data_IF_986254936453
#
_entry.id   IF_986254936453
#
_cell.length_a   1.000
_cell.length_b   1.000
_cell.length_c   1.000
_cell.angle_alpha   90.00
_cell.angle_beta   90.00
_cell.angle_gamma   90.00
#
_symmetry.space_group_name_H-M   'P 1'
#
loop_
_entity.id
_entity.type
_entity.pdbx_description
1 polymer ?
#
# COMPACT_ATOMS: atom_id res chain seq x y z
N UNK A 1 -19.68 13.92 -13.24
CA UNK A 1 -18.66 12.69 -13.56
C UNK A 1 -18.28 11.70 -12.79
N UNK A 2 -18.61 10.40 -12.99
CA UNK A 2 -18.23 9.55 -11.76
C UNK A 2 -16.68 8.96 -12.09
N UNK A 3 -15.99 9.79 -12.91
CA UNK A 3 -14.47 9.64 -13.01
C UNK A 3 -13.77 10.49 -12.23
N UNK A 4 -14.04 11.14 -11.32
CA UNK A 4 -13.10 11.87 -10.42
C UNK A 4 -12.70 11.44 -9.13
N UNK A 5 -11.52 11.31 -9.55
CA UNK A 5 -10.59 10.67 -7.93
C UNK A 5 -10.20 11.70 -7.29
N UNK A 6 -9.31 12.02 -6.07
CA UNK A 6 -8.65 12.74 -5.92
C UNK A 6 -7.07 12.69 -6.82
N UNK A 7 -6.67 13.73 -6.64
CA UNK A 7 -5.29 13.85 -8.17
C UNK A 7 -3.97 13.50 -7.07
N UNK A 8 -3.14 13.20 -7.73
CA UNK A 8 -1.84 12.48 -7.30
C UNK A 8 -1.23 13.24 -6.11
N UNK A 9 -1.34 14.26 -6.42
CA UNK A 9 -0.92 15.56 -5.49
C UNK A 9 -1.59 15.37 -4.08
N UNK A 10 -2.97 15.65 -4.07
CA UNK A 10 -3.45 15.28 -3.18
C UNK A 10 -3.56 13.90 -2.08
N UNK A 11 -3.04 12.62 -2.87
CA UNK A 11 -3.02 11.52 -2.51
C UNK A 11 -1.85 11.47 -1.87
N UNK A 12 -0.81 12.12 -2.05
CA UNK A 12 0.53 12.35 -1.90
C UNK A 12 0.45 12.55 -0.55
N UNK A 13 0.05 14.31 -0.52
CA UNK A 13 -0.87 14.62 0.90
C UNK A 13 -1.20 14.26 1.67
N UNK A 14 -2.31 13.18 1.28
CA UNK A 14 -3.12 11.89 2.32
C UNK A 14 -2.29 10.88 2.95
N UNK A 15 -1.02 10.10 2.24
CA UNK A 15 0.09 9.86 2.11
C UNK A 15 1.04 10.34 3.53
N UNK A 16 1.59 11.61 3.30
CA UNK A 16 2.16 12.37 3.87
C UNK A 16 1.47 12.36 5.49
N UNK A 17 0.33 12.89 5.55
CA UNK A 17 -0.60 12.98 6.65
C UNK A 17 -0.60 11.36 7.36
N UNK A 18 -1.13 10.62 6.75
CA UNK A 18 -1.14 9.18 7.04
C UNK A 18 0.58 8.80 8.22
N UNK A 19 1.73 9.13 7.27
CA UNK A 19 2.98 8.68 7.60
C UNK A 19 3.20 9.55 8.85
N UNK A 20 2.86 10.65 9.19
CA UNK A 20 3.65 11.70 10.29
C UNK A 20 2.37 11.58 11.24
N UNK A 21 1.49 10.79 11.01
CA UNK A 21 0.62 10.31 12.58
C UNK A 21 0.97 8.77 13.10
N UNK A 22 2.09 8.46 12.53
CA UNK A 22 2.43 7.39 12.84
C UNK A 22 3.80 6.90 13.79
N UNK A 23 3.98 6.43 15.24
CA UNK A 23 5.09 6.83 15.50
C UNK A 23 6.66 6.42 14.65
N UNK A 24 7.41 6.63 15.21
CA UNK A 24 8.64 6.21 14.05
C UNK A 24 8.75 4.64 13.65
N UNK A 25 8.92 4.13 14.53
CA UNK A 25 8.95 2.38 14.88
C UNK A 25 7.56 2.08 13.69
N UNK A 26 6.55 3.00 13.49
CA UNK A 26 5.44 1.87 12.58
C UNK A 26 5.65 2.86 10.82
N UNK A 27 6.38 3.81 11.12
CA UNK A 27 6.73 4.84 10.22
C UNK A 27 7.31 3.95 8.98
N UNK A 28 8.44 3.46 9.53
CA UNK A 28 9.71 2.58 8.91
C UNK A 28 9.10 1.53 7.85
N UNK A 29 7.88 0.76 9.06
CA UNK A 29 7.56 -0.32 7.95
C UNK A 29 6.07 -0.41 7.49
N UNK A 30 5.30 0.51 7.29
CA UNK A 30 4.42 1.13 7.18
C UNK A 30 4.06 0.98 5.66
N UNK A 31 4.79 1.63 4.66
CA UNK A 31 4.78 1.47 3.39
C UNK A 31 6.02 1.06 2.51
N UNK A 32 5.94 0.41 1.80
CA UNK A 32 7.20 -0.21 0.88
C UNK A 32 7.33 0.55 -0.28
N UNK A 33 8.98 1.64 0.20
CA UNK A 33 9.21 2.27 -1.59
C UNK A 33 10.13 1.07 -2.26
N UNK A 34 10.65 1.59 -3.63
CA UNK A 34 11.01 1.32 -4.54
C UNK A 34 12.07 0.35 -4.19
N UNK A 35 12.78 1.29 -3.27
CA UNK A 35 14.21 1.24 -2.91
C UNK A 35 14.56 0.07 -1.32
N UNK A 36 13.43 0.01 -0.71
CA UNK A 36 13.06 -1.17 0.09
C UNK A 36 12.76 -2.01 -0.46
N UNK A 37 11.65 -2.09 -1.45
CA UNK A 37 11.27 -3.63 -1.74
C UNK A 37 12.60 -4.51 -2.96
N UNK A 38 13.77 -3.43 -3.20
CA UNK A 38 14.88 -4.30 -3.75
C UNK A 38 15.58 -4.46 -2.94
N UNK A 39 15.81 -3.81 -1.72
CA UNK A 39 16.32 -4.28 -0.41
C UNK A 39 15.63 -5.81 -0.19
N UNK A 40 14.25 -5.66 0.17
CA UNK A 40 13.96 -7.20 0.52
C UNK A 40 13.91 -8.18 -0.57
N UNK A 41 14.09 -7.69 -2.05
CA UNK A 41 14.20 -8.76 -2.87
C UNK A 41 15.57 -9.40 -3.02
N UNK A 42 16.32 -8.83 -2.75
CA UNK A 42 18.03 -9.40 -2.45
C UNK A 42 18.04 -9.77 -1.19
N UNK A 43 17.52 -9.67 -0.09
CA UNK A 43 17.82 -10.69 1.09
C UNK A 43 17.03 -12.26 1.06
N UNK A 44 15.94 -11.91 -0.04
CA UNK A 44 14.88 -13.21 -0.36
C UNK A 44 15.63 -13.81 -1.31
N UNK A 45 16.54 -13.41 -2.02
CA UNK A 45 17.20 -14.15 -3.11
C UNK A 45 18.28 -14.56 -2.49
N UNK A 46 19.00 -14.76 -1.84
CA UNK A 46 20.04 -14.76 -0.70
C UNK A 46 19.82 -14.66 0.58
N UNK A 47 18.65 -15.31 1.41
CA UNK A 47 19.04 -15.86 2.53
C UNK A 47 20.17 -16.01 3.27
N UNK A 48 21.33 -16.14 3.03
CA UNK A 48 22.44 -16.48 4.18
C UNK A 48 22.95 -15.55 4.02
N UNK A 49 23.46 -14.62 2.76
CA UNK A 49 24.00 -13.61 2.59
C UNK A 49 24.11 -12.22 3.77
N UNK A 50 24.89 -12.09 4.70
CA UNK A 50 25.26 -11.55 5.99
C UNK A 50 25.32 -10.25 5.76
N UNK A 51 26.03 -9.75 4.19
CA UNK A 51 26.89 -8.33 3.65
C UNK A 51 25.21 -8.00 3.84
N UNK A 52 23.98 -7.83 3.50
CA UNK A 52 22.83 -6.92 3.22
C UNK A 52 21.98 -6.75 4.40
N UNK A 53 22.46 -4.92 4.71
CA UNK A 53 21.72 -4.91 5.50
C UNK A 53 21.84 -5.15 7.11
N UNK A 54 21.19 -4.53 8.21
CA UNK A 54 21.16 -5.43 9.52
C UNK A 54 20.25 -6.33 9.72
N UNK A 55 20.89 -7.26 10.61
CA UNK A 55 20.46 -8.67 10.79
C UNK A 55 19.06 -8.67 11.40
N UNK A 56 18.59 -7.40 12.22
CA UNK A 56 16.97 -7.25 12.35
C UNK A 56 15.97 -7.25 11.11
N UNK A 57 16.78 -6.24 10.41
CA UNK A 57 15.93 -5.83 8.85
C UNK A 57 16.05 -7.46 8.39
N UNK A 58 17.00 -8.25 8.59
CA UNK A 58 17.05 -9.62 7.34
C UNK A 58 16.18 -10.34 8.42
N UNK A 59 16.09 -10.34 9.56
CA UNK A 59 14.93 -11.67 10.30
C UNK A 59 13.49 -11.10 9.89
N UNK A 60 12.88 -9.97 9.73
CA UNK A 60 11.87 -8.79 9.82
C UNK A 60 11.44 -9.53 8.53
N UNK A 61 12.72 -9.70 7.22
CA UNK A 61 12.06 -9.61 5.78
C UNK A 61 11.83 -11.17 5.86
N UNK A 62 12.38 -12.43 6.29
CA UNK A 62 12.27 -13.73 6.33
C UNK A 62 11.31 -14.02 7.01
N UNK A 63 10.41 -13.37 8.15
CA UNK A 63 9.39 -13.71 8.85
C UNK A 63 8.04 -12.61 8.05
N UNK A 64 8.23 -11.79 7.43
CA UNK A 64 6.91 -11.30 7.09
C UNK A 64 6.67 -11.71 5.54
N UNK A 65 7.52 -11.88 4.32
CA UNK A 65 7.74 -11.90 3.24
C UNK A 65 8.05 -13.67 2.48
N UNK A 66 7.60 -13.65 1.51
CA UNK A 66 8.25 -15.37 0.66
C UNK A 66 8.46 -14.56 -0.95
N UNK A 67 9.09 -14.68 -1.39
CA UNK A 67 9.72 -14.49 -2.74
C UNK A 67 9.00 -15.63 -3.63
N UNK A 68 8.42 -15.48 -4.66
CA UNK A 68 7.49 -16.37 -5.56
C UNK A 68 8.54 -17.07 -6.49
N UNK A 69 8.42 -18.04 -7.63
CA UNK A 69 9.13 -18.56 -8.79
C UNK A 69 9.69 -16.92 -10.12
N UNK A 70 8.74 -16.26 -10.05
CA UNK A 70 8.86 -15.11 -10.80
C UNK A 70 9.37 -14.15 -10.36
N UNK A 71 9.78 -13.72 -9.08
CA UNK A 71 10.60 -13.13 -8.48
C UNK A 71 9.93 -12.11 -7.72
N UNK A 72 8.73 -12.48 -7.26
CA UNK A 72 7.59 -11.37 -6.76
C UNK A 72 7.30 -11.17 -5.60
N UNK A 73 7.81 -10.25 -4.59
CA UNK A 73 7.73 -10.03 -3.47
C UNK A 73 6.29 -10.45 -2.81
N UNK A 74 5.62 -11.31 -2.02
CA UNK A 74 4.86 -11.16 -1.48
C UNK A 74 4.59 -11.57 -0.07
N UNK A 75 3.33 -11.35 0.27
CA UNK A 75 3.00 -11.87 2.34
C UNK A 75 1.37 -12.07 1.73
N UNK A 76 1.38 -13.41 2.63
CA UNK A 76 0.30 -13.93 2.57
C UNK A 76 -0.40 -14.31 1.40
N UNK A 77 0.62 -15.04 0.71
CA UNK A 77 0.49 -15.57 -0.78
C UNK A 77 0.10 -14.20 -1.82
N UNK A 78 0.05 -12.92 -1.48
CA UNK A 78 -0.38 -11.77 -2.48
C UNK A 78 1.08 -10.87 -2.83
N UNK A 79 0.99 -10.02 -3.55
CA UNK A 79 1.75 -9.20 -4.11
C UNK A 79 1.63 -8.33 -3.49
N UNK A 80 3.29 -7.73 -2.26
CA UNK A 80 3.20 -6.73 -1.75
C UNK A 80 3.05 -5.32 -2.68
N UNK A 81 2.47 -4.65 -2.70
CA UNK A 81 2.17 -3.07 -3.06
C UNK A 81 3.45 -2.18 -2.54
N UNK A 82 4.02 -1.40 -3.45
CA UNK A 82 5.04 -0.60 -3.46
C UNK A 82 4.42 0.63 -3.18
N UNK A 83 5.02 1.80 -2.56
CA UNK A 83 4.06 3.23 -2.41
C UNK A 83 3.47 3.52 -3.41
N UNK A 84 4.69 3.56 -4.66
CA UNK A 84 4.24 4.39 -5.97
C UNK A 84 3.18 3.28 -6.84
N UNK A 85 2.74 2.47 -6.09
CA UNK A 85 1.95 1.65 -7.03
C UNK A 85 0.60 1.65 -6.21
N UNK A 86 0.56 2.49 -5.20
CA UNK A 86 -0.32 2.58 -4.02
C UNK A 86 -2.16 3.50 -4.94
N UNK A 87 -1.54 4.67 -5.41
CA UNK A 87 -2.54 5.46 -6.20
C UNK A 87 -3.16 4.22 -7.24
N UNK A 88 -2.75 3.94 -7.86
CA UNK A 88 -3.42 3.47 -9.15
C UNK A 88 -4.12 2.06 -8.49
N UNK A 89 -3.64 1.32 -7.55
CA UNK A 89 -4.25 0.36 -7.02
C UNK A 89 -5.68 0.94 -6.66
N UNK A 90 -5.39 2.10 -5.86
CA UNK A 90 -6.91 2.81 -4.81
C UNK A 90 -7.44 3.28 -5.75
N UNK A 91 -7.59 4.12 -7.04
CA UNK A 91 -8.25 4.78 -7.90
C UNK A 91 -9.19 3.13 -8.63
N UNK A 92 -8.11 2.20 -9.14
CA UNK A 92 -8.73 1.07 -9.80
C UNK A 92 -10.01 0.20 -8.70
N UNK A 93 -9.45 0.17 -7.86
CA UNK A 93 -10.47 -0.85 -6.31
C UNK A 93 -11.20 0.32 -6.06
N UNK A 94 -11.46 1.60 -6.59
CA UNK A 94 -12.92 2.09 -5.45
C UNK A 94 -13.38 2.28 -7.00
N UNK A 95 -13.12 2.45 -8.21
CA UNK A 95 -13.99 2.60 -9.74
C UNK A 95 -14.68 0.88 -9.69
N UNK A 96 -14.08 0.27 -9.32
CA UNK A 96 -14.74 -1.05 -9.11
C UNK A 96 -15.02 -1.50 -8.35
N UNK A 97 -15.60 -0.43 -7.11
CA UNK A 97 -16.25 -0.69 -5.66
C UNK A 97 -18.03 0.02 -6.69
N UNK A 98 -17.50 0.88 -7.31
CA UNK A 98 -18.17 1.92 -7.88
C UNK A 98 -18.39 3.18 -6.65
N UNK A 99 -17.61 3.64 -6.47
CA UNK A 99 -17.74 4.72 -5.04
C UNK A 99 -18.16 3.61 -4.13
N UNK A 100 -17.80 2.96 -3.78
CA UNK A 100 -18.26 1.74 -2.48
C UNK A 100 -17.34 2.89 -1.35
N UNK A 101 -18.11 2.28 0.11
CA UNK A 101 -17.20 2.67 1.06
C UNK A 101 -16.03 1.86 1.03
N UNK A 102 -14.96 2.57 2.45
CA UNK A 102 -14.25 1.53 3.00
C UNK A 102 -13.78 0.53 2.46
N UNK A 103 -15.02 -0.40 3.65
CA UNK A 103 -14.69 -1.68 3.27
C UNK A 103 -15.12 -2.24 2.66
N UNK A 104 -15.98 -2.27 1.31
CA UNK A 104 -15.88 -2.25 -0.43
C UNK A 104 -14.92 -2.14 -0.88
N UNK A 105 -14.35 -0.93 -0.80
CA UNK A 105 -13.24 -0.58 -1.58
C UNK A 105 -11.75 -1.53 -0.70
N UNK A 106 -11.75 -1.85 0.60
CA UNK A 106 -10.55 -2.76 1.17
C UNK A 106 -10.62 -3.88 0.86
N UNK A 107 -11.89 -4.85 0.62
CA UNK A 107 -12.23 -5.78 0.21
C UNK A 107 -11.46 -6.27 -0.89
N UNK A 108 -12.07 -5.08 -2.12
CA UNK A 108 -11.10 -5.88 -3.45
C UNK A 108 -9.69 -5.24 -3.62
N UNK A 109 -9.16 -4.26 -2.96
CA UNK A 109 -7.72 -4.16 -2.99
C UNK A 109 -6.65 -5.20 -1.90
N UNK A 110 -7.54 -6.13 -0.80
CA UNK A 110 -6.96 -7.03 -0.19
C UNK A 110 -7.38 -8.43 -1.21
N UNK A 111 -7.85 -8.35 -2.12
CA UNK A 111 -8.41 -9.70 -2.67
C UNK A 111 -7.14 -9.88 -3.91
N UNK A 112 -6.18 -9.06 -4.12
CA UNK A 112 -5.08 -8.66 -5.12
C UNK A 112 -3.69 -8.59 -4.86
N UNK A 113 -3.56 -7.56 -3.47
CA UNK A 113 -2.40 -6.84 -2.84
C UNK A 113 -2.82 -7.12 -1.48
N UNK A 114 -1.46 -7.35 -0.85
CA UNK A 114 -0.97 -7.04 0.37
C UNK A 114 -0.06 -5.86 0.78
N UNK A 115 0.29 -5.71 1.86
CA UNK A 115 1.01 -4.21 2.48
C UNK A 115 0.23 -3.06 2.17
N UNK A 116 -0.97 -2.90 2.52
CA UNK A 116 -1.61 -1.42 1.91
C UNK A 116 -2.61 -1.20 3.08
N UNK A 117 -2.30 -0.11 3.93
CA UNK A 117 -3.09 -0.21 5.53
C UNK A 117 -4.23 0.47 4.95
N UNK A 118 -5.38 0.02 5.45
CA UNK A 118 -6.32 -0.39 5.81
C UNK A 118 -7.16 1.24 6.35
N UNK A 119 -6.30 2.13 6.82
CA UNK A 119 -6.42 3.50 7.39
C UNK A 119 -6.18 4.50 5.84
N UNK A 120 -4.99 4.37 5.26
CA UNK A 120 -4.55 4.50 4.29
C UNK A 120 -6.09 4.58 3.03
N UNK A 121 -6.47 3.27 2.88
CA UNK A 121 -7.87 3.30 2.01
C UNK A 121 -9.19 4.16 2.24
N UNK A 122 -9.27 4.19 3.72
CA UNK A 122 -9.91 5.27 4.06
C UNK A 122 -10.04 6.49 4.06
N UNK A 123 -8.76 7.22 4.05
CA UNK A 123 -8.36 8.20 3.75
C UNK A 123 -8.83 8.53 2.37
N UNK A 124 -8.55 7.80 1.42
CA UNK A 124 -8.31 7.90 0.18
C UNK A 124 -9.60 7.99 0.02
N UNK A 125 -10.66 7.43 0.33
CA UNK A 125 -12.39 7.20 -0.45
C UNK A 125 -12.97 8.33 0.32
N UNK A 126 -12.83 8.69 1.55
CA UNK A 126 -12.73 10.36 2.45
C UNK A 126 -12.88 11.57 1.50
N UNK A 127 -11.79 11.22 1.05
CA UNK A 127 -11.11 12.48 -0.18
C UNK A 127 -11.53 12.43 -1.83
N UNK A 128 -12.29 11.70 -2.20
CA UNK A 128 -12.45 11.36 -3.42
C UNK A 128 -14.15 12.50 -3.53
N UNK A 129 -13.84 13.42 -4.47
CA UNK A 129 -14.64 14.86 -4.75
C UNK A 129 -15.92 14.42 -5.00
N UNK A 130 -16.20 12.81 -5.78
CA UNK A 130 -17.20 12.06 -6.44
C UNK A 130 -18.11 11.93 -5.29
N UNK A 131 -17.55 11.12 -4.15
CA UNK A 131 -18.19 10.88 -3.22
C UNK A 131 -18.74 11.81 -1.85
N UNK A 132 -17.11 12.97 -2.06
CA UNK A 132 -17.69 14.37 -1.30
C UNK A 132 -19.09 14.98 -1.51
N UNK A 133 -18.96 15.15 -3.15
CA UNK A 133 -20.36 16.24 -3.28
C UNK A 133 -21.76 15.40 -3.38
N UNK A 134 -21.21 13.75 -3.53
CA UNK A 134 -22.68 12.88 -3.60
C UNK A 134 -22.98 12.87 -1.47
N UNK A 135 -22.42 12.82 -0.85
CA UNK A 135 -22.33 12.70 0.79
C UNK A 135 -22.93 14.00 1.32
N UNK A 136 -22.62 15.75 0.39
CA UNK A 136 -22.95 17.07 1.32
C UNK A 136 -24.02 17.31 0.49
N UNK A 137 -25.19 16.88 -0.65
CA UNK A 137 -25.77 16.93 -1.24
C UNK A 137 -25.56 18.13 -1.67
N UNK A 138 -25.63 17.64 -3.22
CA UNK A 138 -26.11 18.29 -4.69
C UNK A 138 -27.76 18.56 -4.69
#
# INVERSE_FOLDING_TARGET
DQDQYPSYEEFDAIVQDYLQNLSSKKRDKALIDQARYAMILQVLKDPRNTAVSTAQFRFWVKKMFQLTSRQIVCHDGKPVAMREQIYGILVRAHREAHHGGRDKTSALVRRRYSWIPKELIARFVRHCPFCISRRNGS
#
